data_IF_558474646008
#
_entry.id   IF_558474646008
#
_cell.length_a   1.000
_cell.length_b   1.000
_cell.length_c   1.000
_cell.angle_alpha   90.00
_cell.angle_beta   90.00
_cell.angle_gamma   90.00
#
_symmetry.space_group_name_H-M   'P 1'
#
loop_
_entity.id
_entity.type
_entity.pdbx_description
1 polymer ?
#
# COMPACT_ATOMS: atom_id res chain seq x y z
N UNK A 1 -2.04 17.66 -27.43
CA UNK A 1 -3.17 16.24 -27.25
C UNK A 1 -2.87 15.55 -26.31
N UNK A 2 -1.80 15.79 -25.72
CA UNK A 2 -1.22 14.96 -24.35
C UNK A 2 -1.51 15.53 -23.17
N UNK A 3 -1.48 17.35 -22.87
CA UNK A 3 -1.21 18.07 -22.10
C UNK A 3 -2.65 17.95 -21.87
N UNK A 4 -3.70 18.20 -22.59
CA UNK A 4 -5.05 18.76 -22.37
C UNK A 4 -5.63 16.82 -21.99
N UNK A 5 -5.08 15.73 -22.48
CA UNK A 5 -5.87 14.80 -21.66
C UNK A 5 -5.73 14.47 -20.39
N UNK A 6 -4.25 15.07 -19.98
CA UNK A 6 -3.75 14.81 -18.86
C UNK A 6 -4.88 15.92 -17.72
N UNK A 7 -5.05 16.93 -18.14
CA UNK A 7 -5.52 18.16 -17.28
C UNK A 7 -7.26 17.46 -17.25
N UNK A 8 -8.04 17.12 -18.38
CA UNK A 8 -8.82 16.51 -18.40
C UNK A 8 -8.86 15.54 -17.39
N UNK A 9 -8.30 14.24 -17.40
CA UNK A 9 -7.83 13.16 -16.43
C UNK A 9 -7.88 14.00 -14.94
N UNK A 10 -7.00 14.86 -14.84
CA UNK A 10 -6.95 15.43 -13.36
C UNK A 10 -8.01 15.97 -12.58
N UNK A 11 -8.70 16.62 -13.77
CA UNK A 11 -10.21 17.53 -13.00
C UNK A 11 -11.44 16.65 -13.26
N UNK A 12 -11.19 15.24 -13.74
CA UNK A 12 -12.35 14.23 -13.51
C UNK A 12 -12.90 13.82 -11.99
N UNK A 13 -13.85 14.77 -12.24
CA UNK A 13 -14.26 14.31 -10.52
C UNK A 13 -15.15 13.25 -10.23
N UNK A 14 -15.44 12.10 -11.15
CA UNK A 14 -15.86 10.86 -11.39
C UNK A 14 -15.31 9.75 -10.67
N UNK A 15 -15.59 9.16 -9.27
CA UNK A 15 -15.15 7.78 -8.91
C UNK A 15 -14.61 7.04 -9.89
N UNK A 16 -15.80 7.10 -11.04
CA UNK A 16 -15.58 5.57 -12.25
C UNK A 16 -14.17 5.90 -12.73
N UNK A 17 -13.45 7.41 -12.99
CA UNK A 17 -12.81 7.63 -13.90
C UNK A 17 -11.52 8.71 -13.39
N UNK A 18 -11.32 8.38 -12.21
CA UNK A 18 -9.82 8.63 -11.14
C UNK A 18 -8.86 7.76 -11.33
N UNK A 19 -8.52 7.15 -12.01
CA UNK A 19 -7.91 5.61 -12.03
C UNK A 19 -6.37 6.63 -11.69
N UNK A 20 -5.98 7.33 -12.62
CA UNK A 20 -4.61 8.07 -12.73
C UNK A 20 -4.74 8.72 -11.29
N UNK A 21 -5.56 9.71 -10.87
CA UNK A 21 -4.89 10.32 -9.81
C UNK A 21 -5.26 9.27 -8.32
N UNK A 22 -6.07 8.18 -8.46
CA UNK A 22 -5.71 6.87 -7.50
C UNK A 22 -4.43 5.91 -7.75
N UNK A 23 -3.82 5.88 -8.82
CA UNK A 23 -2.11 5.90 -9.26
C UNK A 23 -1.36 6.73 -8.26
N UNK A 24 -1.79 7.93 -8.54
CA UNK A 24 -0.73 8.92 -7.81
C UNK A 24 -0.97 8.61 -6.96
N UNK A 25 -1.92 8.62 -5.96
CA UNK A 25 -2.00 8.47 -4.73
C UNK A 25 -1.58 7.42 -3.75
N UNK A 26 -1.70 6.26 -4.47
CA UNK A 26 -0.89 4.72 -3.69
C UNK A 26 0.10 4.97 -3.65
N UNK A 27 1.00 5.86 -5.04
CA UNK A 27 2.55 5.90 -4.94
C UNK A 27 2.99 6.73 -4.00
N UNK A 28 2.21 7.93 -3.51
CA UNK A 28 2.31 8.99 -2.91
C UNK A 28 2.62 8.84 -1.36
N UNK A 29 1.50 7.74 -1.11
CA UNK A 29 1.40 7.04 0.37
C UNK A 29 2.29 6.02 0.30
N UNK A 30 2.73 5.16 -0.91
CA UNK A 30 4.04 3.86 -0.67
C UNK A 30 5.23 4.88 -0.24
N UNK A 31 5.73 5.97 -0.76
CA UNK A 31 6.95 6.66 -0.69
C UNK A 31 7.08 7.25 0.89
N UNK A 32 5.71 6.77 1.74
CA UNK A 32 5.73 7.75 3.17
C UNK A 32 5.33 9.31 2.78
N UNK A 33 5.01 9.75 1.81
CA UNK A 33 4.76 11.12 1.50
C UNK A 33 4.15 11.53 2.84
N UNK A 34 4.21 12.67 3.43
CA UNK A 34 3.50 13.41 4.46
C UNK A 34 1.78 13.86 4.22
N UNK A 35 1.05 13.34 5.24
CA UNK A 35 -0.75 13.34 4.69
C UNK A 35 -0.46 15.04 4.41
N UNK A 36 -0.23 16.10 4.70
CA UNK A 36 -0.52 17.26 4.55
C UNK A 36 -0.23 17.37 2.94
N UNK A 37 1.09 17.09 1.99
CA UNK A 37 1.80 16.88 1.03
C UNK A 37 0.29 16.44 -0.18
N UNK A 38 0.28 15.21 0.57
CA UNK A 38 -1.38 14.22 -0.29
C UNK A 38 -2.33 15.26 -0.21
N UNK A 39 -2.46 15.77 0.69
CA UNK A 39 -3.83 17.05 0.66
C UNK A 39 -3.76 17.77 -0.55
N UNK A 40 -2.44 18.17 -0.19
CA UNK A 40 -2.07 19.80 -1.28
C UNK A 40 -2.33 18.92 -2.89
N UNK A 41 -1.70 18.13 -3.45
CA UNK A 41 -1.64 17.58 -4.18
C UNK A 41 -3.12 17.09 -4.59
N UNK A 42 -3.78 16.53 -3.25
CA UNK A 42 -5.35 15.81 -3.65
C UNK A 42 -6.31 17.47 -3.98
N UNK A 43 -5.81 18.52 -3.55
CA UNK A 43 -6.61 19.40 -3.66
C UNK A 43 -6.27 20.60 -5.34
N UNK A 44 -5.01 20.02 -5.43
CA UNK A 44 -4.25 20.23 -7.12
C UNK A 44 -5.61 19.66 -8.28
N UNK A 45 -6.14 18.49 -7.56
CA UNK A 45 -6.89 17.64 -8.48
C UNK A 45 -6.08 16.26 -9.40
N UNK A 46 -4.67 16.46 -8.66
CA UNK A 46 -3.56 15.32 -9.17
C UNK A 46 -3.25 14.06 -8.29
N UNK A 47 -4.05 13.74 -7.37
CA UNK A 47 -4.07 12.83 -6.62
C UNK A 47 -6.09 12.87 -6.21
N UNK A 48 -5.81 11.27 -5.27
CA UNK A 48 -7.18 11.14 -4.28
C UNK A 48 -6.95 11.68 -2.75
N UNK A 49 -7.65 11.97 -1.98
CA UNK A 49 -7.48 12.35 -0.67
C UNK A 49 -6.88 10.99 -0.18
N UNK A 50 -6.40 11.41 1.41
CA UNK A 50 -5.12 10.76 2.50
C UNK A 50 -6.78 10.07 2.86
N UNK A 51 -7.49 10.19 3.11
CA UNK A 51 -8.87 9.33 3.57
C UNK A 51 -9.09 8.18 2.25
N UNK A 52 -9.54 8.49 1.39
CA UNK A 52 -9.55 7.34 0.00
C UNK A 52 -8.41 6.72 -0.14
N UNK A 53 -7.07 7.00 0.04
CA UNK A 53 -6.01 6.15 -0.40
C UNK A 53 -6.07 4.94 0.95
N UNK A 54 -6.50 5.61 1.87
CA UNK A 54 -6.27 4.60 3.33
C UNK A 54 -7.52 3.35 2.70
N UNK A 55 -8.57 3.78 3.27
CA UNK A 55 -9.82 3.16 2.10
C UNK A 55 -9.85 2.06 1.39
N UNK A 56 -9.17 2.76 0.28
CA UNK A 56 -8.11 1.98 -0.82
C UNK A 56 -7.82 0.36 -0.31
N UNK A 57 -6.63 1.22 0.16
CA UNK A 57 -5.36 0.01 1.05
C UNK A 57 -6.53 -0.91 1.79
N UNK A 58 -7.04 -0.66 2.78
CA UNK A 58 -8.33 -1.71 3.26
C UNK A 58 -8.91 -2.40 2.64
N UNK A 59 -9.34 -1.86 1.64
CA UNK A 59 -10.54 -2.69 1.35
C UNK A 59 -9.54 -3.50 -0.08
N UNK A 60 -8.31 -2.97 -0.04
CA UNK A 60 -7.78 -4.17 -0.77
C UNK A 60 -7.18 -5.38 -0.24
N UNK A 61 -6.80 -4.99 1.24
CA UNK A 61 -6.33 -5.75 1.72
C UNK A 61 -7.72 -6.91 2.35
N UNK A 62 -8.51 -6.38 2.42
CA UNK A 62 -9.86 -7.32 2.87
C UNK A 62 -9.89 -8.40 1.42
N UNK A 63 -9.87 -7.73 0.26
CA UNK A 63 -10.13 -8.38 -0.86
C UNK A 63 -9.25 -9.21 -1.09
N UNK A 64 -8.18 -9.50 -1.08
CA UNK A 64 -6.59 -10.19 -0.87
C UNK A 64 -6.39 -11.28 -0.18
N UNK A 65 -7.08 -10.88 1.00
CA UNK A 65 -7.61 -12.38 2.37
C UNK A 65 -8.85 -13.17 1.57
N UNK A 66 -9.66 -12.41 1.32
CA UNK A 66 -10.94 -13.35 0.62
C UNK A 66 -10.38 -14.31 -0.50
N UNK A 67 -9.42 -13.84 -1.43
CA UNK A 67 -8.89 -14.22 -2.55
C UNK A 67 -8.27 -15.61 -1.82
N UNK A 68 -7.30 -14.67 -1.00
CA UNK A 68 -6.22 -15.75 -0.37
C UNK A 68 -7.16 -17.23 0.02
N UNK A 69 -7.87 -16.95 0.96
CA UNK A 69 -8.94 -18.14 1.67
C UNK A 69 -9.62 -18.89 0.67
N UNK A 70 -9.97 -18.02 -0.41
CA UNK A 70 -10.37 -18.73 -1.73
C UNK A 70 -9.75 -19.83 -2.62
N UNK A 71 -8.36 -19.56 -2.72
CA UNK A 71 -7.48 -19.88 -3.11
C UNK A 71 -6.79 -21.29 -2.33
N UNK A 72 -7.26 -20.76 -1.08
CA UNK A 72 -6.27 -22.24 -0.14
C UNK A 72 -7.44 -23.36 0.20
N UNK A 73 -8.72 -22.60 -0.22
CA UNK A 73 -9.77 -23.87 0.09
C UNK A 73 -10.15 -24.62 -1.22
N UNK A 74 -9.24 -24.35 -2.68
CA UNK A 74 -9.59 -24.62 -3.76
C UNK A 74 -8.24 -25.62 -4.21
N UNK A 75 -6.83 -25.55 -3.17
CA UNK A 75 -6.12 -26.51 -3.20
C UNK A 75 -5.50 -27.10 -2.32
N UNK A 76 -4.91 -27.53 -3.17
CA UNK A 76 -3.97 -28.59 -1.31
C UNK A 76 -3.10 -28.06 -1.00
N UNK A 77 -2.70 -27.54 -0.20
CA UNK A 77 -1.65 -26.84 0.19
C UNK A 77 -0.99 -27.26 1.87
N UNK A 78 0.51 -26.45 2.03
CA UNK A 78 1.25 -26.84 2.85
C UNK A 78 1.46 -25.67 3.78
N UNK A 79 1.34 -25.46 5.01
CA UNK A 79 1.80 -24.28 5.46
C UNK A 79 3.38 -24.63 5.98
N UNK A 80 3.94 -23.51 5.40
CA UNK A 80 5.27 -23.00 6.05
C UNK A 80 5.47 -21.67 7.17
N UNK A 81 6.14 -22.12 8.00
CA UNK A 81 6.03 -20.89 8.92
C UNK A 81 7.79 -20.80 9.25
N UNK A 82 8.15 -19.51 9.49
CA UNK A 82 9.49 -19.07 9.21
C UNK A 82 9.45 -17.43 10.46
N UNK A 83 10.54 -17.57 10.68
CA UNK A 83 11.00 -16.51 11.74
C UNK A 83 11.40 -15.72 11.23
N UNK A 84 11.09 -14.20 10.76
CA UNK A 84 11.28 -12.70 10.50
C UNK A 84 12.54 -11.84 11.40
N UNK A 85 13.27 -11.95 11.08
CA UNK A 85 14.04 -10.74 12.43
C UNK A 85 14.29 -9.64 11.15
N UNK A 86 14.18 -8.19 11.71
CA UNK A 86 14.28 -7.09 10.51
C UNK A 86 15.18 -6.10 11.70
N UNK A 87 16.10 -5.86 11.56
CA UNK A 87 16.93 -5.02 12.27
C UNK A 87 16.89 -3.72 11.70
N UNK A 88 16.48 -2.72 12.66
CA UNK A 88 16.09 -1.13 11.68
C UNK A 88 17.29 -0.48 12.49
N UNK A 89 18.44 -0.26 11.67
CA UNK A 89 19.50 0.29 11.82
C UNK A 89 19.58 2.04 11.82
N UNK A 90 20.18 2.25 13.07
CA UNK A 90 20.30 3.78 13.10
C UNK A 90 21.50 4.06 12.53
N UNK A 91 21.54 5.56 11.86
CA UNK A 91 22.78 5.80 10.94
C UNK A 91 23.67 6.25 12.30
N UNK A 92 23.33 6.56 13.85
CA UNK A 92 24.09 7.16 14.68
C UNK A 92 23.74 6.53 16.17
N UNK A 93 23.50 5.27 16.62
CA UNK A 93 22.58 5.08 17.79
C UNK A 93 22.78 5.86 18.67
N UNK A 94 22.18 6.38 19.46
CA UNK A 94 22.25 7.38 20.91
C UNK A 94 21.14 6.52 22.04
N UNK A 95 21.24 6.75 23.35
CA UNK A 95 21.08 6.10 24.19
C UNK A 95 19.15 6.15 24.28
N UNK A 96 18.46 7.23 23.43
CA UNK A 96 17.07 7.06 23.59
C UNK A 96 17.16 6.22 21.75
N UNK A 97 17.77 6.46 21.22
CA UNK A 97 17.51 5.79 19.51
C UNK A 97 18.43 5.02 18.97
N UNK A 98 18.96 3.42 20.05
CA UNK A 98 19.12 2.32 19.62
C UNK A 98 18.94 1.81 18.20
N UNK A 99 19.51 0.84 17.75
CA UNK A 99 19.29 -0.21 16.67
C UNK A 99 18.36 -0.89 17.09
N UNK A 100 17.01 -1.01 16.48
CA UNK A 100 15.79 -1.80 16.94
C UNK A 100 16.18 -3.35 16.29
N UNK A 101 15.76 -4.57 16.98
CA UNK A 101 15.25 -5.48 16.28
C UNK A 101 14.22 -5.91 16.87
N UNK A 102 13.54 -6.07 15.28
CA UNK A 102 12.05 -6.36 15.56
C UNK A 102 11.89 -8.20 15.25
N UNK A 103 11.65 -9.08 16.14
CA UNK A 103 10.79 -10.29 15.92
C UNK A 103 9.81 -10.41 15.37
N UNK A 104 9.48 -11.17 14.09
CA UNK A 104 7.79 -11.66 13.84
C UNK A 104 8.12 -12.91 13.44
N UNK A 105 7.17 -13.80 13.03
CA UNK A 105 6.80 -15.01 13.02
C UNK A 105 6.12 -14.83 11.74
N UNK A 106 6.40 -15.14 10.45
CA UNK A 106 5.71 -15.23 9.25
C UNK A 106 5.27 -16.28 8.83
N UNK A 107 4.62 -16.74 8.14
CA UNK A 107 3.50 -17.81 7.41
C UNK A 107 3.24 -17.87 5.83
N UNK A 108 3.43 -18.95 5.32
CA UNK A 108 3.40 -18.96 3.91
C UNK A 108 2.61 -20.20 3.60
N UNK A 109 1.56 -19.90 2.47
CA UNK A 109 0.69 -21.45 1.99
C UNK A 109 1.22 -21.59 0.82
N UNK A 110 1.97 -23.02 0.76
CA UNK A 110 2.74 -23.81 -0.83
C UNK A 110 1.72 -24.66 -0.94
N UNK A 111 1.30 -24.14 -2.13
CA UNK A 111 0.57 -25.54 -2.74
C UNK A 111 1.34 -27.14 -3.22
N UNK A 112 0.77 -27.95 -3.11
CA UNK A 112 1.15 -29.23 -2.94
C UNK A 112 0.81 -30.23 -4.54
N UNK A 113 0.54 -29.31 -5.00
CA UNK A 113 0.39 -29.75 -6.78
C UNK A 113 1.55 -30.26 -7.55
#
# INVERSE_FOLDING_TARGET
>A
KRVVLFSICMQSNQPRCNALQTVVGIFAHSCNTPERVIETIAHAGLCVSAPSINNMVNSMSEKAKDLTKASVRATLVSLGYDNLDVQFKSHQPTIEKCTKLIHMTTGTFLPLN
#
